data_IF_956877890664
#
_entry.id   IF_956877890664
#
_cell.length_a   1.000
_cell.length_b   1.000
_cell.length_c   1.000
_cell.angle_alpha   90.00
_cell.angle_beta   90.00
_cell.angle_gamma   90.00
#
_symmetry.space_group_name_H-M   'P 1'
#
loop_
_entity.id
_entity.type
_entity.pdbx_description
1 polymer ?
#
# COMPACT_ATOMS: atom_id res chain seq x y z
N UNK A 1 4.98 17.25 1.90
CA UNK A 1 6.14 17.22 1.54
C UNK A 1 5.93 16.04 1.25
N UNK A 2 6.31 15.46 -0.66
CA UNK A 2 6.39 13.85 -1.03
C UNK A 2 7.08 13.25 -0.21
N UNK A 3 7.23 12.20 0.51
CA UNK A 3 8.11 11.37 1.28
C UNK A 3 9.14 10.64 -0.31
N UNK A 4 10.34 10.78 0.10
CA UNK A 4 11.50 10.01 -1.07
C UNK A 4 11.40 8.69 -0.55
N UNK A 5 10.74 7.73 -1.71
CA UNK A 5 10.97 6.31 -1.46
C UNK A 5 9.93 5.84 -0.69
N UNK A 6 8.42 6.13 -0.62
CA UNK A 6 7.78 5.89 0.07
C UNK A 6 7.70 4.11 0.21
N UNK A 7 7.49 3.37 1.47
CA UNK A 7 8.01 2.05 1.68
C UNK A 7 6.56 1.42 0.95
N UNK A 8 6.29 -0.27 1.09
CA UNK A 8 5.16 -0.43 0.54
C UNK A 8 4.18 -0.73 1.58
N UNK A 9 3.09 -0.87 1.71
CA UNK A 9 2.14 -1.01 2.61
C UNK A 9 2.52 -2.18 3.50
N UNK A 10 2.87 -3.34 3.00
CA UNK A 10 3.31 -4.63 3.58
C UNK A 10 4.94 -4.46 4.56
N UNK A 11 5.72 -3.83 3.78
CA UNK A 11 6.68 -3.51 4.45
C UNK A 11 6.68 -2.70 5.85
N UNK A 12 5.55 -2.40 5.78
CA UNK A 12 5.24 -1.17 6.78
C UNK A 12 4.39 -2.09 7.39
N UNK A 13 3.24 -3.03 7.36
CA UNK A 13 2.75 -3.63 8.38
C UNK A 13 3.80 -4.78 8.90
N UNK A 14 5.07 -5.24 8.46
CA UNK A 14 5.54 -6.00 8.71
C UNK A 14 7.03 -5.50 10.07
N UNK A 15 7.45 -4.10 10.06
CA UNK A 15 7.96 -3.57 10.60
C UNK A 15 7.58 -2.49 11.54
N UNK A 16 6.03 -2.63 11.48
CA UNK A 16 5.53 -1.65 12.31
C UNK A 16 4.50 -2.54 13.54
N UNK A 17 3.68 -3.59 12.85
CA UNK A 17 2.85 -4.20 13.46
C UNK A 17 3.28 -5.93 13.82
N UNK A 18 3.95 -6.66 12.78
CA UNK A 18 4.39 -7.74 12.31
C UNK A 18 5.58 -8.30 13.78
N UNK A 19 6.99 -7.21 13.58
CA UNK A 19 7.92 -7.74 13.86
C UNK A 19 8.20 -7.17 15.82
N UNK A 20 7.63 -5.55 16.41
CA UNK A 20 7.36 -5.67 16.85
C UNK A 20 6.68 -6.49 18.25
N UNK A 21 5.54 -7.00 17.76
CA UNK A 21 5.02 -7.89 18.29
C UNK A 21 4.62 -9.15 18.52
N UNK A 22 5.75 -9.53 17.36
CA UNK A 22 5.96 -10.66 17.19
C UNK A 22 4.52 -11.66 16.59
N UNK A 23 4.19 -11.60 15.81
CA UNK A 23 3.03 -11.90 15.03
C UNK A 23 3.59 -12.37 14.00
N UNK A 24 2.88 -13.29 13.53
CA UNK A 24 3.14 -14.16 12.70
C UNK A 24 2.53 -13.70 11.13
N UNK A 25 2.87 -13.84 10.19
CA UNK A 25 1.61 -14.15 8.82
C UNK A 25 0.38 -14.24 8.86
N UNK A 26 1.06 -15.97 9.51
CA UNK A 26 -0.22 -16.80 9.56
C UNK A 26 -1.13 -16.12 10.47
N UNK A 27 -0.83 -15.85 11.58
CA UNK A 27 -1.77 -15.20 12.77
C UNK A 27 -2.43 -13.92 12.34
N UNK A 28 -2.03 -13.12 11.85
CA UNK A 28 -2.70 -11.78 11.23
C UNK A 28 -3.78 -12.30 10.02
N UNK A 29 -3.47 -12.81 8.96
CA UNK A 29 -4.01 -13.60 7.85
C UNK A 29 -5.27 -13.98 8.26
N UNK A 30 -5.31 -14.80 9.56
CA UNK A 30 -6.27 -15.64 10.09
C UNK A 30 -6.98 -14.63 10.70
N UNK A 31 -6.86 -13.09 11.39
CA UNK A 31 -7.49 -12.13 12.11
C UNK A 31 -8.04 -11.44 10.77
N UNK A 32 -7.78 -11.36 9.37
CA UNK A 32 -7.62 -10.51 8.53
C UNK A 32 -8.71 -11.21 7.27
N UNK A 33 -9.17 -12.74 7.97
CA UNK A 33 -9.96 -13.63 7.17
C UNK A 33 -9.78 -13.54 5.75
N UNK A 34 -8.24 -13.51 5.56
CA UNK A 34 -7.84 -14.23 4.13
C UNK A 34 -6.60 -15.29 4.14
N UNK A 35 -6.41 -15.87 2.90
CA UNK A 35 -5.05 -17.18 2.58
C UNK A 35 -4.35 -16.72 3.40
N UNK A 36 -3.36 -17.05 4.40
CA UNK A 36 -1.86 -16.66 4.61
C UNK A 36 -1.26 -16.56 3.69
N UNK A 37 -1.30 -17.14 2.14
CA UNK A 37 -0.61 -16.73 0.99
C UNK A 37 -0.78 -15.29 0.41
N UNK A 38 -2.28 -14.99 0.27
CA UNK A 38 -2.46 -13.86 0.31
C UNK A 38 -1.95 -12.48 0.93
N UNK A 39 -1.62 -12.18 1.97
CA UNK A 39 -0.94 -11.94 3.57
C UNK A 39 0.28 -11.48 2.86
N UNK A 40 1.13 -12.67 2.96
CA UNK A 40 2.42 -12.85 2.55
C UNK A 40 2.82 -12.44 1.23
N UNK A 41 2.06 -12.38 0.09
CA UNK A 41 2.57 -11.29 -1.00
C UNK A 41 2.59 -10.38 -0.73
N UNK A 42 1.38 -9.78 0.66
CA UNK A 42 1.21 -7.77 0.14
C UNK A 42 2.57 -7.67 1.26
N UNK A 43 2.85 -8.51 2.15
CA UNK A 43 3.91 -8.08 3.19
C UNK A 43 5.05 -8.17 2.31
N UNK A 44 5.64 -8.69 1.18
CA UNK A 44 6.90 -9.56 0.51
C UNK A 44 6.63 -7.93 -0.38
N UNK A 45 5.77 -7.18 -0.32
CA UNK A 45 5.62 -6.24 -1.86
C UNK A 45 5.21 -6.59 -2.92
N UNK A 46 4.92 -8.03 -3.42
CA UNK A 46 4.32 -8.54 -4.70
C UNK A 46 2.90 -8.69 -4.77
N UNK A 47 1.72 -8.00 -3.50
CA UNK A 47 0.67 -7.80 -3.99
C UNK A 47 0.09 -6.06 -3.75
N UNK A 48 -0.54 -5.33 -4.27
CA UNK A 48 -0.93 -4.28 -3.62
C UNK A 48 -1.52 -4.80 -2.71
N UNK A 49 -2.28 -3.49 -1.29
CA UNK A 49 -3.48 -3.32 -1.14
C UNK A 49 -4.15 -2.53 -1.02
N UNK A 50 -5.16 -3.40 -1.62
CA UNK A 50 -6.26 -3.59 -2.53
C UNK A 50 -7.61 -2.53 -1.43
N UNK A 51 -8.82 -1.81 -1.78
CA UNK A 51 -9.72 -1.90 -1.37
C UNK A 51 -10.36 -2.59 -0.03
N UNK A 52 -10.68 -3.70 -0.70
CA UNK A 52 -11.16 -4.69 0.17
C UNK A 52 -10.07 -5.24 1.46
N UNK A 53 -9.09 -5.64 0.90
CA UNK A 53 -7.36 -5.80 2.19
C UNK A 53 -7.83 -4.47 3.43
N UNK A 54 -7.83 -2.82 2.63
CA UNK A 54 -7.40 -1.70 3.70
C UNK A 54 -8.82 -1.92 4.36
N UNK A 55 -9.93 -2.43 4.54
CA UNK A 55 -11.06 -1.96 5.70
C UNK A 55 -10.66 -3.56 6.46
N UNK A 56 -10.49 -4.76 5.54
CA UNK A 56 -9.61 -5.38 6.64
C UNK A 56 -8.80 -5.03 7.58
N UNK A 57 -8.13 -4.68 7.09
CA UNK A 57 -6.56 -3.77 7.77
C UNK A 57 -7.01 -3.03 8.85
N UNK A 58 -8.08 -1.92 8.57
CA UNK A 58 -8.40 -0.68 9.56
C UNK A 58 -9.01 -1.48 10.36
N UNK A 59 -10.01 -2.95 10.10
CA UNK A 59 -10.90 -3.30 11.50
C UNK A 59 -10.06 -4.14 12.49
N UNK A 60 -8.80 -4.62 11.44
CA UNK A 60 -7.72 -5.31 12.90
C UNK A 60 -6.63 -4.52 13.13
N UNK A 61 -5.74 -3.72 12.70
CA UNK A 61 -4.68 -2.94 13.12
C UNK A 61 -4.75 -1.09 13.27
N UNK A 62 -6.44 -0.85 13.15
CA UNK A 62 -6.33 0.85 13.00
C UNK A 62 -6.07 1.01 12.33
N UNK A 63 -6.08 2.53 11.82
CA UNK A 63 -6.24 3.36 10.86
C UNK A 63 -7.71 3.28 9.50
N UNK A 64 -7.30 4.29 9.36
CA UNK A 64 -8.61 4.27 8.25
C UNK A 64 -8.32 3.44 6.80
N UNK A 65 -9.55 3.27 6.39
CA UNK A 65 -9.20 2.27 4.67
C UNK A 65 -8.35 3.67 3.37
N UNK A 66 -8.81 4.75 3.79
CA UNK A 66 -7.60 5.22 3.05
C UNK A 66 -6.71 5.80 3.77
N UNK A 67 -6.26 5.88 4.71
CA UNK A 67 -4.99 5.71 5.05
C UNK A 67 -4.02 4.62 4.38
N UNK A 68 -4.03 3.59 4.63
CA UNK A 68 -3.99 2.41 3.97
C UNK A 68 -3.84 2.27 2.48
N UNK A 69 -4.84 2.84 1.47
CA UNK A 69 -5.06 3.31 0.48
C UNK A 69 -3.99 4.46 -0.50
N UNK A 70 -3.88 5.36 0.40
CA UNK A 70 -3.09 6.76 0.35
C UNK A 70 -1.12 5.99 0.28
N UNK A 71 -1.06 5.00 1.05
CA UNK A 71 0.11 4.54 1.40
C UNK A 71 0.12 3.66 -0.10
N UNK A 72 -0.55 2.87 -0.49
CA UNK A 72 -0.41 2.22 -1.82
C UNK A 72 -0.34 3.28 -2.97
N UNK A 73 -0.90 4.01 -2.99
CA UNK A 73 -0.54 5.14 -3.98
C UNK A 73 0.44 5.78 -3.77
N UNK A 74 0.59 6.13 -2.65
CA UNK A 74 1.94 6.76 -2.47
C UNK A 74 3.05 5.97 -3.03
N UNK A 75 3.11 4.63 -2.66
CA UNK A 75 4.14 3.76 -3.08
C UNK A 75 4.05 3.54 -4.88
N UNK A 76 3.16 3.40 -5.13
CA UNK A 76 2.70 3.32 -6.54
C UNK A 76 3.45 3.96 -7.87
N UNK A 77 2.99 5.14 -7.26
CA UNK A 77 3.32 6.80 -7.83
C UNK A 77 4.94 6.96 -7.67
N UNK A 78 5.27 6.39 -6.93
CA UNK A 78 6.73 6.78 -6.57
C UNK A 78 7.26 5.83 -7.58
N UNK A 79 7.11 4.29 -7.70
CA UNK A 79 7.82 3.24 -8.57
C UNK A 79 7.52 4.35 -9.75
N UNK A 80 5.75 4.30 -10.36
CA UNK A 80 5.65 4.74 -11.70
C UNK A 80 6.39 5.62 -12.12
N UNK A 81 6.73 7.10 -11.43
CA UNK A 81 7.96 8.39 -11.42
C UNK A 81 9.25 7.83 -11.83
N UNK A 82 9.65 6.36 -11.39
CA UNK A 82 10.75 5.90 -11.69
C UNK A 82 10.93 5.80 -13.09
N UNK A 83 10.42 5.42 -13.75
CA UNK A 83 10.30 4.60 -15.26
C UNK A 83 9.39 4.67 -16.48
N UNK A 84 8.44 6.32 -16.05
CA UNK A 84 7.48 6.54 -16.78
C UNK A 84 8.48 7.50 -17.54
N UNK A 85 8.28 7.98 -18.94
CA UNK A 85 8.79 9.23 -19.96
C UNK A 85 7.65 9.48 -20.66
N UNK A 86 7.77 11.23 -20.06
CA UNK A 86 6.76 12.43 -20.19
C UNK A 86 6.94 13.17 -21.00
N UNK A 87 7.79 13.20 -22.15
CA UNK A 87 8.19 14.15 -22.76
C UNK A 87 7.20 14.60 -23.81
N UNK A 88 6.66 13.76 -24.33
CA UNK A 88 5.30 13.63 -25.34
C UNK A 88 4.17 14.12 -24.70
N UNK A 89 3.83 14.46 -23.50
CA UNK A 89 2.78 14.41 -22.79
C UNK A 89 2.49 15.98 -22.15
N UNK A 90 1.63 16.39 -22.95
CA UNK A 90 1.12 18.02 -22.82
C UNK A 90 0.28 18.29 -21.77
N UNK A 91 0.25 19.50 -21.37
CA UNK A 91 -1.44 19.98 -20.27
C UNK A 91 -1.98 20.10 -21.77
N UNK A 92 -3.40 19.61 -21.45
CA UNK A 92 -4.57 20.83 -22.12
C UNK A 92 -4.89 21.99 -21.53
N UNK A 93 -5.10 23.01 -21.93
CA UNK A 93 -5.96 24.10 -22.22
C UNK A 93 -6.94 24.19 -21.40
N UNK A 94 -7.32 24.20 -20.21
CA UNK A 94 -8.57 24.39 -19.64
C UNK A 94 -9.44 25.70 -19.45
N UNK A 95 -8.85 26.86 -20.30
CA UNK A 95 -9.36 27.81 -19.68
C UNK A 95 -9.65 28.49 -21.40
N UNK A 96 -9.63 27.56 -22.29
CA UNK A 96 -10.68 28.20 -23.64
C UNK A 96 -12.35 27.97 -23.49
N UNK A 97 -12.34 29.60 -23.50
CA UNK A 97 -13.72 30.42 -23.71
C UNK A 97 -14.42 29.86 -25.30
#
# INVERSE_FOLDING_TARGET
MNMHNPPHPGEFIESIYMEPHGISCRALATHLGVAASTLNRVVKGKSAVTPEMALRLSKVLGRSPESWLSMQDNYELWQAKQNINLDNVQPIDLHAT
#
